data_IF_436583858747
#
_entry.id   IF_436583858747
#
_cell.length_a   1.000
_cell.length_b   1.000
_cell.length_c   1.000
_cell.angle_alpha   90.00
_cell.angle_beta   90.00
_cell.angle_gamma   90.00
#
_symmetry.space_group_name_H-M   'P 1'
#
loop_
_entity.id
_entity.type
_entity.pdbx_description
1 polymer ?
#
# COMPACT_ATOMS: atom_id res chain seq x y z
N UNK A 1 -8.75 -0.29 9.99
CA UNK A 1 -7.44 0.48 10.14
C UNK A 1 -6.25 0.10 9.29
N UNK A 2 -5.68 0.76 8.74
CA UNK A 2 -4.94 0.68 7.04
C UNK A 2 -3.55 -0.35 7.90
N UNK A 3 -3.49 -1.61 7.52
CA UNK A 3 -2.30 -2.45 7.93
C UNK A 3 -1.79 -2.82 6.67
N UNK A 4 -1.98 -3.32 5.52
CA UNK A 4 -0.36 -3.28 4.73
C UNK A 4 -1.46 -2.37 3.18
N UNK A 5 -0.63 -1.86 2.68
CA UNK A 5 -0.52 -1.03 1.32
C UNK A 5 0.85 -1.46 0.86
N UNK A 6 -0.09 -2.01 -0.47
CA UNK A 6 0.78 -2.78 -1.89
C UNK A 6 1.07 -1.86 -3.38
N UNK A 7 1.62 -1.35 -3.83
CA UNK A 7 2.12 -0.34 -4.52
C UNK A 7 2.30 -1.71 -6.06
N UNK A 8 1.77 -1.70 -7.15
CA UNK A 8 2.05 -3.05 -8.22
C UNK A 8 2.45 -2.16 -9.41
N UNK A 9 3.12 -2.87 -9.67
CA UNK A 9 3.84 -2.38 -11.65
C UNK A 9 2.93 -1.21 -12.19
N UNK A 10 1.86 -1.16 -12.37
CA UNK A 10 0.72 -0.32 -13.06
C UNK A 10 0.64 0.37 -12.16
N UNK A 11 1.01 1.30 -11.30
CA UNK A 11 0.76 2.16 -10.27
C UNK A 11 -0.59 1.79 -9.50
N UNK A 12 -0.77 1.19 -9.85
CA UNK A 12 -2.07 0.41 -8.77
C UNK A 12 -2.24 0.37 -7.42
N UNK A 13 -2.41 0.53 -6.44
CA UNK A 13 -2.24 0.60 -4.99
C UNK A 13 -3.46 -0.25 -3.86
N UNK A 14 -3.26 -1.43 -3.62
CA UNK A 14 -4.09 -2.20 -2.85
C UNK A 14 -4.05 -1.87 -1.78
N UNK A 15 -4.71 -2.10 -0.88
CA UNK A 15 -4.87 -1.93 0.90
C UNK A 15 -5.78 -2.70 1.35
N UNK A 16 -4.87 -3.06 2.61
CA UNK A 16 -5.72 -4.53 3.20
C UNK A 16 -5.96 -3.69 4.98
N UNK A 17 -6.76 -3.89 5.57
CA UNK A 17 -6.77 -4.19 6.92
C UNK A 17 -5.62 -5.03 7.71
N UNK A 18 -5.94 -4.91 8.95
CA UNK A 18 -5.56 -5.72 9.99
C UNK A 18 -5.75 -7.52 9.95
N UNK A 19 -7.75 -7.36 9.10
CA UNK A 19 -7.86 -9.04 8.67
C UNK A 19 -7.47 -9.51 7.42
N UNK A 20 -6.71 -8.28 6.58
CA UNK A 20 -6.54 -8.96 5.22
C UNK A 20 -7.64 -8.43 4.25
N UNK A 21 -8.58 -8.07 4.88
CA UNK A 21 -9.70 -7.30 4.22
C UNK A 21 -9.84 -5.95 3.10
N UNK A 22 -9.66 -6.14 1.96
CA UNK A 22 -9.66 -5.30 1.48
C UNK A 22 -10.01 -3.63 1.87
N UNK A 23 -9.71 -2.36 1.76
CA UNK A 23 -10.49 -1.09 1.80
C UNK A 23 -10.21 -0.58 0.45
N UNK A 24 -11.59 -0.49 0.01
CA UNK A 24 -11.92 0.31 -0.94
C UNK A 24 -11.15 1.46 -1.42
N UNK A 25 -12.25 2.34 0.00
CA UNK A 25 -11.34 3.73 0.01
C UNK A 25 -10.36 4.22 0.11
N UNK A 26 -9.34 3.23 0.14
CA UNK A 26 -7.82 3.94 -0.09
C UNK A 26 -7.20 2.88 -1.23
N UNK A 27 -7.87 2.44 -2.75
CA UNK A 27 -7.53 1.63 -3.46
C UNK A 27 -7.90 2.30 -4.74
N UNK A 28 -6.79 2.35 -5.94
CA UNK A 28 -6.68 2.94 -7.05
C UNK A 28 -5.54 3.42 -7.54
N UNK A 29 -5.46 3.99 -8.45
CA UNK A 29 -4.06 4.81 -8.89
C UNK A 29 -3.30 5.65 -7.86
N UNK A 30 -2.06 5.55 -7.52
CA UNK A 30 -1.10 5.50 -6.60
C UNK A 30 -1.15 6.96 -6.30
N UNK A 31 -0.99 7.93 -7.40
CA UNK A 31 -1.10 9.41 -7.13
C UNK A 31 -2.02 10.08 -6.42
N UNK A 32 -3.54 9.21 -6.97
CA UNK A 32 -4.52 9.76 -6.10
C UNK A 32 -4.74 9.17 -4.87
N UNK A 33 -4.23 8.06 -4.74
CA UNK A 33 -4.17 7.94 -3.02
C UNK A 33 -3.21 7.65 -1.72
N UNK A 34 -2.04 8.02 -2.28
CA UNK A 34 -0.94 7.88 -1.65
C UNK A 34 -1.33 8.80 -0.57
N UNK A 35 -1.14 10.22 -0.67
CA UNK A 35 -1.35 11.17 0.12
C UNK A 35 -2.46 10.81 1.37
N UNK A 36 -3.52 10.35 0.97
CA UNK A 36 -4.42 10.03 1.69
C UNK A 36 -3.88 8.62 2.55
N UNK A 37 -3.51 7.73 2.02
CA UNK A 37 -2.48 7.01 2.49
C UNK A 37 -1.84 7.20 3.84
N UNK A 38 -0.90 8.26 3.55
CA UNK A 38 0.24 8.57 4.14
C UNK A 38 -0.08 9.46 5.13
N UNK A 39 -1.46 10.01 5.26
CA UNK A 39 -2.12 10.60 6.26
C UNK A 39 -2.64 9.84 7.27
N UNK A 40 -3.89 8.73 6.79
CA UNK A 40 -4.35 7.88 7.91
C UNK A 40 -3.71 6.27 8.27
N UNK A 41 -2.61 5.67 7.24
CA UNK A 41 -1.66 4.94 8.11
C UNK A 41 -0.94 5.24 9.45
N UNK A 42 -1.54 3.86 9.95
CA UNK A 42 -0.81 3.69 11.27
C UNK A 42 0.67 3.66 11.30
N UNK A 43 1.48 3.91 12.65
CA UNK A 43 3.10 3.69 12.34
C UNK A 43 3.25 2.64 11.95
N UNK A 44 2.51 1.18 12.30
CA UNK A 44 2.80 -0.41 12.21
C UNK A 44 2.06 -0.86 10.97
N UNK A 45 1.95 0.13 10.19
CA UNK A 45 1.61 -0.43 8.99
C UNK A 45 2.73 -0.66 8.04
N UNK A 46 2.38 -1.73 7.17
CA UNK A 46 3.44 -2.30 6.33
C UNK A 46 3.14 -1.47 4.60
N UNK A 47 4.51 -1.04 4.24
CA UNK A 47 4.48 -0.45 3.00
C UNK A 47 5.09 -1.66 1.95
N UNK A 48 4.78 -1.86 1.04
CA UNK A 48 5.15 -2.87 -0.34
C UNK A 48 5.18 -2.29 -1.78
N UNK A 49 5.79 -2.59 -2.58
CA UNK A 49 6.45 -2.28 -3.66
C UNK A 49 6.51 -4.10 -4.51
N UNK A 50 5.35 -4.08 -5.12
CA UNK A 50 5.03 -5.42 -6.05
C UNK A 50 5.84 -5.26 -7.57
N UNK A 51 6.89 -4.62 -7.86
CA UNK A 51 7.19 -4.08 -9.13
C UNK A 51 8.13 -5.22 -9.87
N UNK A 52 7.55 -5.61 -10.80
CA UNK A 52 8.31 -6.26 -11.62
C UNK A 52 8.02 -8.07 -11.73
N UNK A 53 8.94 -9.19 -12.22
CA UNK A 53 8.55 -10.16 -12.14
C UNK A 53 8.65 -11.64 -10.89
N UNK A 54 9.29 -10.63 -9.67
CA UNK A 54 10.09 -11.25 -8.60
C UNK A 54 8.07 -11.73 -7.47
N UNK A 55 8.41 -13.04 -7.36
CA UNK A 55 7.06 -13.19 -6.95
C UNK A 55 7.12 -12.78 -5.37
N UNK A 56 8.15 -12.47 -4.55
CA UNK A 56 8.10 -11.60 -3.11
C UNK A 56 7.77 -10.28 -3.57
N UNK A 57 7.38 -9.36 -2.86
CA UNK A 57 6.88 -8.09 -2.97
C UNK A 57 8.03 -7.42 -1.68
N UNK A 58 8.72 -6.64 -1.90
CA UNK A 58 9.68 -5.66 -1.33
C UNK A 58 8.99 -4.65 -0.42
N UNK A 59 9.37 -5.09 1.39
CA UNK A 59 9.18 -3.74 2.13
C UNK A 59 9.60 -2.80 2.28
N UNK A 60 9.12 -1.29 2.19
CA UNK A 60 9.97 -0.06 2.09
C UNK A 60 9.48 0.52 3.01
N UNK A 61 10.48 1.73 3.36
CA UNK A 61 10.09 2.83 4.21
C UNK A 61 8.35 3.51 4.18
N UNK A 62 8.08 4.28 5.22
CA UNK A 62 7.26 4.89 4.59
C UNK A 62 7.23 6.12 4.22
N UNK A 63 8.66 6.84 4.03
CA UNK A 63 9.28 7.42 3.35
C UNK A 63 9.83 7.71 1.67
N UNK A 64 10.20 6.41 1.91
CA UNK A 64 10.62 5.79 0.28
C UNK A 64 9.30 5.42 -0.56
N UNK A 65 7.86 5.07 0.39
CA UNK A 65 6.71 4.63 -0.50
C UNK A 65 5.83 5.98 -0.74
#
# INVERSE_FOLDING_TARGET
MIKTVIKLKNDTVMVFDARGEQMEAYQGEYDVVRRKILENAPPDAVFLYWVGSNPIPETVSREEW
#
